data_IF_608479989683
#
_entry.id   IF_608479989683
#
_cell.length_a   1.000
_cell.length_b   1.000
_cell.length_c   1.000
_cell.angle_alpha   90.00
_cell.angle_beta   90.00
_cell.angle_gamma   90.00
#
_symmetry.space_group_name_H-M   'P 1'
#
loop_
_entity.id
_entity.type
_entity.pdbx_description
1 polymer ?
#
# COMPACT_ATOMS: atom_id res chain seq x y z
N UNK A 1 -4.35 -53.91 -40.21
CA UNK A 1 -4.62 -52.78 -40.78
C UNK A 1 -5.30 -51.57 -40.14
N UNK A 2 -4.93 -51.10 -39.17
CA UNK A 2 -4.01 -50.60 -38.82
C UNK A 2 -3.70 -49.08 -39.49
N UNK A 3 -3.62 -48.05 -38.85
CA UNK A 3 -2.96 -46.84 -37.93
C UNK A 3 -2.70 -45.95 -39.27
N UNK A 4 -3.23 -44.61 -39.34
CA UNK A 4 -2.81 -44.05 -38.64
C UNK A 4 -3.79 -42.71 -38.12
N UNK A 5 -4.11 -42.59 -36.87
CA UNK A 5 -4.67 -41.52 -36.26
C UNK A 5 -3.24 -40.59 -35.95
N UNK A 6 -2.47 -39.99 -36.17
CA UNK A 6 -1.53 -38.81 -35.75
C UNK A 6 -2.13 -38.09 -34.95
N UNK A 7 -1.86 -37.74 -33.42
CA UNK A 7 -2.71 -36.73 -33.42
C UNK A 7 -1.32 -35.40 -33.43
N UNK A 8 -2.33 -34.06 -33.86
CA UNK A 8 -1.02 -33.00 -34.04
C UNK A 8 -1.05 -32.73 -33.03
N UNK A 9 0.38 -32.99 -32.56
CA UNK A 9 1.29 -32.78 -31.50
C UNK A 9 1.90 -31.18 -31.57
N UNK A 10 1.16 -30.52 -32.41
CA UNK A 10 1.84 -28.78 -32.43
C UNK A 10 1.08 -28.54 -31.26
N UNK A 11 1.42 -28.30 -30.20
CA UNK A 11 1.72 -27.53 -28.57
C UNK A 11 1.54 -26.45 -28.98
N UNK A 12 1.02 -25.69 -28.71
CA UNK A 12 1.54 -24.16 -29.07
C UNK A 12 2.66 -23.64 -28.06
N UNK A 13 3.30 -24.05 -27.92
CA UNK A 13 4.59 -24.09 -27.34
C UNK A 13 5.89 -24.61 -27.99
N UNK A 14 6.27 -23.21 -28.39
CA UNK A 14 7.74 -22.33 -28.86
C UNK A 14 8.26 -21.83 -29.85
N UNK A 15 7.39 -20.25 -29.97
CA UNK A 15 8.26 -19.52 -30.19
C UNK A 15 8.95 -18.86 -28.99
N UNK A 16 10.54 -19.46 -29.55
CA UNK A 16 11.64 -19.17 -28.98
C UNK A 16 12.15 -17.83 -28.88
N UNK A 17 11.38 -16.56 -29.06
CA UNK A 17 11.23 -15.35 -28.88
C UNK A 17 10.03 -14.78 -27.46
N UNK A 18 9.24 -15.71 -27.25
CA UNK A 18 8.30 -15.76 -26.32
C UNK A 18 8.92 -15.74 -25.16
N UNK A 19 8.80 -14.61 -24.09
CA UNK A 19 8.85 -13.96 -23.04
C UNK A 19 8.49 -15.38 -21.97
N UNK A 20 9.59 -15.69 -21.03
CA UNK A 20 8.55 -16.61 -20.13
C UNK A 20 8.27 -16.60 -19.23
N UNK A 21 7.42 -17.08 -19.11
CA UNK A 21 6.43 -16.78 -17.97
C UNK A 21 7.24 -17.85 -16.48
N UNK A 22 6.89 -16.18 -15.23
CA UNK A 22 7.46 -16.96 -14.08
C UNK A 22 7.12 -18.48 -13.56
N UNK A 23 8.56 -18.65 -13.06
CA UNK A 23 8.48 -19.67 -12.44
C UNK A 23 7.07 -19.41 -11.08
N UNK A 24 5.87 -19.94 -11.03
CA UNK A 24 5.54 -18.99 -9.87
C UNK A 24 5.64 -19.96 -8.00
N UNK A 25 6.05 -20.83 -8.61
CA UNK A 25 6.29 -21.95 -7.49
C UNK A 25 7.51 -21.68 -6.67
N UNK A 26 8.47 -20.88 -7.09
CA UNK A 26 9.25 -20.56 -6.80
C UNK A 26 9.07 -18.85 -5.84
N UNK A 27 8.38 -18.24 -6.35
CA UNK A 27 7.69 -16.66 -6.26
C UNK A 27 7.14 -17.04 -5.37
N UNK A 28 5.95 -17.88 -4.93
CA UNK A 28 4.70 -17.85 -3.96
C UNK A 28 5.62 -17.88 -2.30
N UNK A 29 6.84 -18.27 -2.48
CA UNK A 29 7.86 -18.41 -1.10
C UNK A 29 8.10 -17.20 -0.83
N UNK A 30 8.66 -15.89 -1.89
CA UNK A 30 9.12 -14.99 -1.55
C UNK A 30 8.39 -14.08 -1.25
N UNK A 31 8.44 -13.01 0.10
CA UNK A 31 8.03 -11.78 0.20
C UNK A 31 8.30 -10.55 0.03
N UNK A 32 9.98 -10.63 -0.68
CA UNK A 32 10.40 -8.83 -0.53
C UNK A 32 11.08 -9.61 -1.94
N UNK A 33 11.03 -8.34 -2.85
CA UNK A 33 11.69 -8.61 -4.34
C UNK A 33 12.51 -7.30 -4.58
N UNK A 34 12.96 -6.79 -5.66
CA UNK A 34 13.56 -5.77 -6.23
C UNK A 34 11.95 -5.09 -6.67
N UNK A 35 11.87 -3.82 -6.69
CA UNK A 35 10.92 -2.41 -7.45
C UNK A 35 10.41 -3.83 -9.11
N UNK A 36 11.95 -3.31 -9.75
CA UNK A 36 11.45 -4.28 -11.37
C UNK A 36 10.91 -5.68 -11.07
N UNK A 37 11.58 -6.48 -10.44
CA UNK A 37 10.52 -7.85 -10.25
C UNK A 37 9.31 -7.97 -10.09
N UNK A 38 8.97 -6.87 -8.87
CA UNK A 38 7.44 -7.41 -8.59
C UNK A 38 6.36 -6.77 -9.48
N UNK A 39 7.00 -5.83 -10.57
CA UNK A 39 6.57 -5.10 -12.15
C UNK A 39 6.40 -6.27 -12.61
N UNK A 40 7.40 -7.15 -13.16
CA UNK A 40 7.73 -8.30 -14.34
C UNK A 40 6.73 -9.50 -13.74
N UNK A 41 6.49 -9.63 -12.33
CA UNK A 41 5.43 -10.32 -11.90
C UNK A 41 4.27 -10.34 -12.21
N UNK A 42 4.16 -9.23 -11.94
CA UNK A 42 2.39 -8.31 -11.96
C UNK A 42 2.27 -8.45 -13.94
N UNK A 43 3.15 -8.06 -14.67
CA UNK A 43 3.05 -8.51 -15.75
C UNK A 43 3.11 -9.64 -16.35
N UNK A 44 2.89 -10.65 -15.59
CA UNK A 44 3.02 -12.22 -16.17
C UNK A 44 4.56 -12.23 -16.86
N UNK A 45 5.70 -11.52 -16.36
CA UNK A 45 7.16 -11.71 -17.08
C UNK A 45 8.25 -12.78 -16.23
N UNK A 46 8.93 -13.47 -16.70
CA UNK A 46 9.96 -13.91 -15.74
C UNK A 46 10.84 -13.16 -15.53
N UNK A 47 11.44 -12.32 -14.41
CA UNK A 47 12.95 -11.70 -14.22
C UNK A 47 13.57 -12.18 -14.97
N UNK A 48 13.96 -13.44 -14.71
CA UNK A 48 14.91 -14.23 -15.67
C UNK A 48 14.96 -13.91 -17.08
N UNK A 49 14.22 -13.41 -17.83
CA UNK A 49 14.23 -12.93 -19.33
C UNK A 49 15.15 -11.68 -19.18
N UNK A 50 15.08 -10.55 -17.90
CA UNK A 50 15.80 -9.28 -18.40
C UNK A 50 17.24 -9.26 -18.10
N UNK A 51 17.81 -10.56 -17.74
CA UNK A 51 18.93 -11.01 -17.61
C UNK A 51 19.88 -11.29 -19.02
N UNK A 52 18.79 -11.01 -19.94
CA UNK A 52 18.90 -11.02 -21.17
C UNK A 52 19.23 -9.42 -22.14
N UNK A 53 18.66 -8.80 -21.55
CA UNK A 53 18.80 -7.00 -21.56
C UNK A 53 19.95 -6.39 -21.39
N UNK A 54 20.39 -7.38 -20.43
CA UNK A 54 22.54 -6.55 -20.02
C UNK A 54 23.15 -6.82 -21.22
N UNK A 55 22.54 -7.40 -22.39
CA UNK A 55 23.55 -7.97 -23.11
C UNK A 55 22.38 -6.83 -24.27
N UNK A 56 23.65 -6.09 -25.06
CA UNK A 56 23.23 -5.10 -26.05
C UNK A 56 22.61 -6.16 -27.06
N UNK A 57 23.41 -6.81 -27.21
CA UNK A 57 22.77 -7.78 -28.92
C UNK A 57 21.94 -8.38 -28.82
N UNK A 58 21.48 -8.65 -28.24
CA UNK A 58 20.28 -9.58 -27.44
C UNK A 58 19.06 -8.44 -27.32
N UNK A 59 19.38 -7.34 -26.79
CA UNK A 59 18.55 -6.17 -26.55
C UNK A 59 17.73 -5.89 -27.80
N UNK A 60 18.08 -6.02 -28.99
CA UNK A 60 18.15 -5.43 -30.50
C UNK A 60 17.00 -6.66 -30.90
N UNK A 61 17.46 -7.83 -30.36
CA UNK A 61 16.29 -9.38 -30.88
C UNK A 61 15.30 -9.48 -29.92
N UNK A 62 15.06 -9.60 -29.01
CA UNK A 62 14.29 -9.45 -27.71
C UNK A 62 12.90 -8.26 -28.25
N UNK A 63 11.79 -8.44 -28.78
CA UNK A 63 11.01 -7.44 -28.62
C UNK A 63 11.28 -6.50 -27.36
N UNK A 64 11.48 -5.31 -27.45
CA UNK A 64 10.92 -4.47 -26.55
C UNK A 64 10.17 -4.38 -25.07
N UNK A 65 10.52 -4.55 -23.83
CA UNK A 65 10.14 -4.88 -22.95
C UNK A 65 8.56 -4.44 -23.25
N UNK A 66 7.85 -4.96 -22.79
CA UNK A 66 6.13 -4.80 -23.65
C UNK A 66 6.01 -3.47 -22.32
N UNK A 67 5.10 -2.68 -23.27
CA UNK A 67 5.07 -0.97 -22.82
C UNK A 67 4.31 -1.34 -21.46
N UNK A 68 3.85 -2.19 -21.09
CA UNK A 68 2.67 -2.54 -19.72
C UNK A 68 3.48 -2.24 -18.84
N UNK A 69 4.91 -2.64 -18.67
CA UNK A 69 6.22 -2.75 -17.83
C UNK A 69 6.91 -1.42 -17.83
N UNK A 70 7.09 -0.59 -18.71
CA UNK A 70 7.53 0.43 -18.49
C UNK A 70 6.43 1.40 -18.05
N UNK A 71 5.44 1.37 -18.48
CA UNK A 71 4.20 2.58 -18.12
C UNK A 71 4.17 1.84 -16.18
N UNK A 72 3.80 0.23 -15.83
CA UNK A 72 3.58 0.19 -14.28
C UNK A 72 5.10 0.10 -13.86
N UNK A 73 6.43 0.57 -14.18
CA UNK A 73 7.48 0.62 -13.81
C UNK A 73 7.42 2.17 -13.21
N UNK A 74 7.01 3.51 -14.13
CA UNK A 74 7.25 4.41 -14.43
C UNK A 74 6.18 4.65 -12.99
N UNK A 75 5.20 4.56 -13.10
CA UNK A 75 4.22 4.73 -12.11
C UNK A 75 4.02 3.72 -10.76
N UNK A 76 5.09 2.80 -10.84
CA UNK A 76 5.85 2.53 -9.29
C UNK A 76 6.79 3.05 -8.80
N UNK A 77 7.52 3.56 -9.82
CA UNK A 77 8.69 4.49 -9.09
C UNK A 77 7.90 5.86 -8.54
N UNK A 78 7.13 6.81 -9.36
CA UNK A 78 6.09 7.84 -9.34
C UNK A 78 5.42 7.60 -8.24
N UNK A 79 5.17 6.35 -7.29
CA UNK A 79 4.13 6.00 -6.18
C UNK A 79 5.15 5.88 -5.24
N UNK A 80 6.66 5.65 -5.20
CA UNK A 80 7.39 5.98 -3.96
C UNK A 80 7.71 7.18 -3.60
N UNK A 81 7.03 7.49 -2.43
CA UNK A 81 7.19 8.71 -1.74
C UNK A 81 6.77 8.40 -0.73
N UNK A 82 7.28 10.05 0.38
CA UNK A 82 7.00 9.76 1.45
C UNK A 82 5.39 9.56 2.39
N UNK A 83 4.37 10.13 1.41
CA UNK A 83 3.22 9.13 1.32
C UNK A 83 2.20 8.23 0.24
N UNK A 84 3.57 7.70 -0.44
CA UNK A 84 3.10 6.52 -0.80
C UNK A 84 2.74 4.67 -0.52
N UNK A 85 1.90 4.10 -0.95
CA UNK A 85 1.09 3.20 -0.67
C UNK A 85 2.27 1.71 -0.42
N UNK A 86 3.21 1.98 -2.19
CA UNK A 86 4.02 1.38 -2.02
C UNK A 86 5.50 2.26 -1.27
N UNK A 87 6.18 1.26 -0.44
CA UNK A 87 6.72 1.59 0.74
C UNK A 87 8.43 0.63 0.59
N UNK A 88 9.11 0.85 0.00
CA UNK A 88 10.86 0.80 0.35
C UNK A 88 11.29 0.22 1.25
N UNK A 89 11.64 -1.70 1.45
CA UNK A 89 12.44 -1.96 2.57
C UNK A 89 13.49 -1.50 3.19
N UNK A 90 14.43 -1.51 1.54
CA UNK A 90 15.90 -0.92 1.39
C UNK A 90 15.72 -0.04 -0.16
N UNK A 91 17.21 0.88 0.05
CA UNK A 91 17.18 2.06 -0.97
C UNK A 91 18.64 1.55 -1.51
N UNK A 92 18.40 1.07 -3.33
CA UNK A 92 19.70 1.38 -3.77
C UNK A 92 20.22 2.06 -4.12
N UNK A 93 21.50 2.07 -4.39
CA UNK A 93 22.39 3.26 -4.96
C UNK A 93 22.44 3.64 -6.24
N UNK A 94 21.38 2.40 -6.90
CA UNK A 94 21.90 1.90 -8.39
C UNK A 94 20.83 2.57 -9.13
N UNK A 95 19.61 2.89 -8.36
CA UNK A 95 17.89 3.41 -8.64
C UNK A 95 17.12 3.00 -7.93
N UNK A 96 15.67 3.73 -8.55
CA UNK A 96 14.54 3.07 -7.54
C UNK A 96 14.21 1.71 -7.77
N UNK A 97 14.58 1.34 -9.52
CA UNK A 97 14.26 -0.02 -9.70
C UNK A 97 14.83 -0.84 -8.90
N UNK A 98 15.83 -0.98 -8.60
CA UNK A 98 16.86 -2.05 -7.80
C UNK A 98 16.68 -1.96 -6.41
N UNK A 99 15.58 -1.03 -6.02
CA UNK A 99 15.43 -0.97 -4.24
C UNK A 99 13.94 -1.99 -4.36
N UNK A 100 14.41 -2.73 -2.96
CA UNK A 100 13.45 -3.80 -2.60
C UNK A 100 12.07 -3.53 -2.05
N UNK A 101 11.53 -3.76 -2.20
CA UNK A 101 9.94 -3.59 -1.90
C UNK A 101 8.97 -5.36 -1.63
N UNK A 102 7.96 -4.92 -0.54
CA UNK A 102 7.30 -6.14 0.32
C UNK A 102 6.36 -6.33 -0.70
N UNK A 103 6.01 -7.67 -1.33
CA UNK A 103 5.31 -8.23 -2.26
C UNK A 103 3.70 -8.04 -2.11
N UNK A 104 3.82 -7.79 -0.53
CA UNK A 104 2.14 -7.83 0.18
C UNK A 104 1.72 -5.80 -0.05
N UNK A 105 2.79 -5.33 0.30
CA UNK A 105 2.99 -3.48 0.02
C UNK A 105 2.38 -3.76 -1.79
N UNK A 106 3.22 -4.37 -2.26
CA UNK A 106 3.05 -3.70 -3.43
C UNK A 106 1.82 -4.68 -4.51
N UNK A 107 1.38 -5.58 -3.90
CA UNK A 107 0.07 -6.16 -4.05
C UNK A 107 -1.01 -5.21 -3.49
N UNK A 108 -1.00 -4.48 -2.49
CA UNK A 108 -2.05 -3.16 -2.18
C UNK A 108 -1.72 -2.15 -2.76
N UNK A 109 -0.89 -1.81 -3.21
CA UNK A 109 -0.24 -0.62 -4.59
C UNK A 109 -1.32 -0.94 -5.74
N UNK A 110 -0.90 -2.19 -6.37
CA UNK A 110 -1.25 -2.83 -7.84
C UNK A 110 -2.70 -2.53 -7.69
N UNK A 111 -3.83 -2.76 -6.53
CA UNK A 111 -5.15 -3.02 -6.66
C UNK A 111 -5.39 -1.01 -6.06
N UNK A 112 -4.95 -0.42 -5.64
CA UNK A 112 -5.26 0.91 -5.82
C UNK A 112 -4.63 1.73 -7.47
N UNK A 113 -3.88 0.72 -8.21
CA UNK A 113 -3.63 1.47 -9.42
C UNK A 113 -4.95 0.89 -10.30
N UNK A 114 -5.40 -0.15 -10.16
CA UNK A 114 -6.48 -0.61 -10.44
C UNK A 114 -5.90 -1.32 -11.71
N UNK A 115 -5.17 -2.30 -11.47
CA UNK A 115 -4.13 -3.32 -11.71
C UNK A 115 -4.47 -4.58 -11.96
N UNK A 116 -4.63 -5.30 -12.84
CA UNK A 116 -5.19 -7.00 -12.86
C UNK A 116 -4.15 -7.34 -13.41
N UNK A 117 -3.24 -8.33 -11.83
CA UNK A 117 -2.39 -9.31 -11.95
C UNK A 117 -2.95 -10.62 -12.27
N UNK A 118 -2.01 -11.56 -12.90
CA UNK A 118 -2.24 -12.83 -13.34
C UNK A 118 -2.36 -13.73 -12.19
N UNK A 119 -3.78 -14.66 -12.91
CA UNK A 119 -4.18 -15.68 -11.63
C UNK A 119 -3.27 -16.02 -10.66
N UNK A 120 -2.46 -16.20 -10.59
CA UNK A 120 -1.37 -17.06 -9.91
C UNK A 120 -0.44 -15.84 -9.37
N UNK A 121 -0.75 -14.98 -9.10
CA UNK A 121 0.06 -13.65 -8.24
C UNK A 121 -0.67 -13.78 -7.09
N UNK A 122 -0.14 -14.35 -5.65
CA UNK A 122 -0.71 -14.95 -4.83
C UNK A 122 -0.56 -14.20 -3.45
N UNK A 123 0.11 -12.94 -3.71
CA UNK A 123 0.40 -12.06 -2.91
C UNK A 123 -0.70 -11.24 -2.15
N UNK A 124 -1.35 -11.74 -0.72
CA UNK A 124 -2.75 -10.67 -0.38
C UNK A 124 -2.32 -9.22 -0.37
N UNK A 125 -3.11 -7.88 -0.80
CA UNK A 125 -2.89 -6.79 -0.11
C UNK A 125 -2.65 -7.07 1.44
N UNK A 126 -2.05 -6.02 2.03
CA UNK A 126 -2.11 -5.62 3.41
C UNK A 126 -2.46 -5.05 3.68
N UNK A 127 -3.76 -5.27 4.78
CA UNK A 127 -4.77 -4.18 5.15
C UNK A 127 -4.01 -2.61 5.13
N UNK A 128 -4.43 -1.73 4.09
CA UNK A 128 -3.98 -0.50 4.50
C UNK A 128 -3.98 0.00 6.06
N UNK A 129 -3.12 0.24 6.90
CA UNK A 129 -2.65 0.30 8.10
C UNK A 129 -2.98 1.77 7.89
N UNK A 130 -4.03 2.67 8.11
CA UNK A 130 -4.65 3.93 8.45
C UNK A 130 -3.60 4.74 9.45
N UNK A 131 -2.47 3.85 10.29
CA UNK A 131 -1.43 4.33 11.19
C UNK A 131 -0.71 5.11 10.82
N UNK A 132 -0.34 5.14 8.83
CA UNK A 132 -0.16 6.04 8.32
C UNK A 132 -1.02 7.37 7.58
N UNK A 133 -1.67 7.60 8.65
CA UNK A 133 -2.05 9.10 8.19
C UNK A 133 -1.42 10.20 8.40
N UNK A 134 -0.01 10.01 7.33
CA UNK A 134 0.81 11.33 7.37
C UNK A 134 -0.04 12.34 6.26
N UNK A 135 -1.10 13.32 7.17
CA UNK A 135 -1.43 14.49 6.68
C UNK A 135 -0.76 15.17 5.49
N UNK A 136 -1.56 15.95 4.50
CA UNK A 136 -0.60 16.71 3.91
C UNK A 136 0.54 17.80 3.85
N UNK A 137 0.71 18.00 5.68
CA UNK A 137 1.77 18.47 6.08
C UNK A 137 2.48 17.35 6.78
N UNK A 138 2.49 16.08 6.77
CA UNK A 138 3.30 15.20 7.36
C UNK A 138 2.89 14.60 8.66
N UNK A 139 4.19 14.34 9.85
CA UNK A 139 4.01 13.48 11.00
C UNK A 139 4.26 15.03 11.89
N UNK A 140 3.80 16.25 11.82
CA UNK A 140 3.97 17.05 12.35
C UNK A 140 2.92 16.83 13.51
N UNK A 141 2.69 16.81 14.51
CA UNK A 141 2.02 16.62 15.87
C UNK A 141 2.88 17.71 17.09
N UNK A 142 1.89 18.41 17.89
CA UNK A 142 2.30 19.29 19.02
C UNK A 142 1.63 18.63 19.96
N UNK A 143 2.17 19.60 21.27
CA UNK A 143 1.95 19.04 22.44
C UNK A 143 0.52 18.68 22.49
N UNK A 144 -0.35 19.84 22.11
CA UNK A 144 -1.64 19.58 22.26
C UNK A 144 -2.22 18.72 21.35
N UNK A 145 -1.84 18.56 20.13
CA UNK A 145 -2.63 17.51 19.14
C UNK A 145 -2.33 16.04 20.20
N UNK A 146 -1.25 15.91 20.35
CA UNK A 146 -1.49 14.74 21.34
C UNK A 146 -1.95 14.53 22.21
N UNK A 147 -2.23 15.48 23.59
CA UNK A 147 -3.43 15.54 24.05
C UNK A 147 -4.34 15.31 23.61
N UNK A 148 -4.66 16.00 22.87
CA UNK A 148 -6.63 16.21 21.91
C UNK A 148 -6.88 14.62 21.70
N UNK A 149 -5.61 14.22 21.08
CA UNK A 149 -5.91 12.36 20.47
C UNK A 149 -5.95 11.22 21.80
N UNK A 150 -5.19 12.02 22.54
CA UNK A 150 -5.12 11.11 24.24
C UNK A 150 -6.43 11.50 24.53
N UNK A 151 -7.39 12.42 24.79
CA UNK A 151 -8.35 12.59 25.26
C UNK A 151 -9.80 12.00 24.35
N UNK A 152 -9.61 12.29 23.15
CA UNK A 152 -10.40 11.04 22.24
C UNK A 152 -10.02 9.75 22.72
N UNK A 153 -9.06 9.34 22.45
CA UNK A 153 -8.87 7.85 22.87
C UNK A 153 -9.71 7.54 24.03
N UNK A 154 -9.30 8.43 25.15
CA UNK A 154 -9.62 8.11 26.66
C UNK A 154 -11.54 8.49 26.59
N UNK A 155 -12.11 9.04 25.97
CA UNK A 155 -13.70 9.59 26.23
C UNK A 155 -14.26 9.37 25.26
N UNK A 156 -14.01 8.79 23.65
CA UNK A 156 -14.51 8.88 22.74
C UNK A 156 -14.37 7.24 21.86
N UNK A 157 -13.39 6.33 22.93
CA UNK A 157 -13.34 4.82 21.66
C UNK A 157 -14.35 3.83 21.92
N UNK A 158 -15.09 4.26 23.06
CA UNK A 158 -16.42 3.06 23.59
C UNK A 158 -17.94 4.22 22.92
N UNK A 159 -17.62 5.49 22.58
CA UNK A 159 -18.59 6.39 22.04
C UNK A 159 -19.53 5.53 21.13
N UNK A 160 -21.12 5.50 21.78
CA UNK A 160 -21.94 4.60 21.02
C UNK A 160 -22.92 5.76 19.80
N UNK A 161 -23.17 6.15 18.37
CA UNK A 161 -23.73 7.59 18.49
C UNK A 161 -25.14 7.26 18.13
N UNK A 162 -25.73 5.77 18.17
CA UNK A 162 -27.24 5.03 18.56
C UNK A 162 -27.67 5.27 20.38
N UNK A 163 -26.56 5.27 21.31
CA UNK A 163 -26.58 5.71 22.45
C UNK A 163 -25.59 6.95 22.78
N UNK A 164 -26.74 7.84 23.03
CA UNK A 164 -26.49 9.30 23.39
C UNK A 164 -25.45 9.67 25.06
N UNK A 165 -25.79 9.05 25.46
CA UNK A 165 -25.61 8.41 26.89
C UNK A 165 -24.01 8.35 26.99
N UNK A 166 -23.68 7.56 26.14
CA UNK A 166 -22.54 6.86 25.95
C UNK A 166 -21.32 8.09 25.91
N UNK A 167 -21.78 9.18 25.46
CA UNK A 167 -20.98 10.57 25.50
C UNK A 167 -20.64 11.22 26.81
N UNK A 168 -19.13 11.60 26.89
CA UNK A 168 -18.21 11.92 28.05
C UNK A 168 -19.33 13.54 27.91
N UNK A 169 -19.39 14.16 29.29
CA UNK A 169 -19.60 15.35 29.62
C UNK A 169 -18.34 16.29 29.08
N UNK A 170 -18.63 17.36 28.28
CA UNK A 170 -17.51 18.53 28.04
C UNK A 170 -16.70 18.74 29.19
N UNK A 171 -17.71 18.80 30.05
CA UNK A 171 -16.66 19.44 31.78
C UNK A 171 -15.70 18.08 32.21
N UNK A 172 -16.03 16.82 31.99
CA UNK A 172 -15.23 15.88 32.44
C UNK A 172 -13.92 15.89 31.39
N UNK A 173 -14.16 16.27 29.88
CA UNK A 173 -12.81 16.60 29.00
C UNK A 173 -12.13 17.39 29.44
N UNK A 174 -12.45 18.54 29.67
CA UNK A 174 -11.66 19.77 29.89
C UNK A 174 -10.75 19.74 31.86
N UNK A 175 -11.78 18.94 32.43
CA UNK A 175 -11.11 19.04 34.06
C UNK A 175 -10.07 17.76 33.78
N UNK A 176 -9.93 16.89 32.90
CA UNK A 176 -8.72 16.12 32.37
C UNK A 176 -7.48 16.47 31.27
N UNK A 177 -7.93 17.32 31.08
CA UNK A 177 -7.28 18.09 29.95
C UNK A 177 -6.35 19.45 31.02
N UNK A 178 -6.80 20.26 31.72
CA UNK A 178 -6.34 20.75 32.65
C UNK A 178 -5.28 20.01 34.18
N UNK A 179 -5.61 18.55 34.19
CA UNK A 179 -4.86 18.12 34.66
C UNK A 179 -3.53 17.56 33.78
N UNK A 180 -3.43 17.37 32.31
CA UNK A 180 -2.25 16.93 31.61
C UNK A 180 -1.53 18.59 31.07
N UNK A 181 -2.15 19.51 32.23
CA UNK A 181 -1.56 21.07 32.13
C UNK A 181 -1.67 21.57 30.55
N UNK A 182 -3.37 21.63 30.04
CA UNK A 182 -3.67 22.44 29.03
C UNK A 182 -4.37 23.84 30.14
N UNK A 183 -3.72 24.88 29.10
CA UNK A 183 -4.68 26.14 29.56
C UNK A 183 -6.22 25.79 29.23
N UNK A 184 -7.10 26.44 30.65
CA UNK A 184 -8.55 26.56 30.69
C UNK A 184 -8.95 26.55 29.31
N UNK A 185 -9.00 28.02 28.88
CA UNK A 185 -9.21 28.40 27.49
C UNK A 185 -8.82 27.24 26.53
N UNK A 186 -7.81 26.63 26.46
CA UNK A 186 -7.07 25.79 24.98
C UNK A 186 -8.12 24.53 25.67
N UNK A 187 -8.46 23.99 26.68
CA UNK A 187 -9.27 22.74 27.21
C UNK A 187 -10.63 22.93 26.81
N UNK A 188 -11.09 24.01 26.70
CA UNK A 188 -12.64 24.40 26.06
C UNK A 188 -12.60 23.92 24.81
N UNK A 189 -11.66 24.76 24.37
CA UNK A 189 -11.93 24.55 22.81
C UNK A 189 -11.61 23.08 22.08
N UNK A 190 -10.23 22.27 22.65
CA UNK A 190 -10.25 21.66 22.51
C UNK A 190 -11.66 20.23 23.15
N UNK A 191 -12.47 20.60 23.94
CA UNK A 191 -13.21 19.46 24.23
C UNK A 191 -14.45 19.68 23.27
N UNK A 192 -14.31 21.05 22.72
CA UNK A 192 -15.54 21.62 21.82
C UNK A 192 -15.48 20.84 20.70
N UNK A 193 -13.62 20.83 20.28
CA UNK A 193 -13.49 20.26 18.83
C UNK A 193 -13.71 18.58 18.54
N UNK A 194 -13.85 18.13 19.96
CA UNK A 194 -14.23 16.44 20.19
C UNK A 194 -15.45 16.26 20.41
N UNK A 195 -15.72 16.70 20.28
CA UNK A 195 -17.81 16.70 20.76
C UNK A 195 -18.06 16.30 19.34
N UNK A 196 -19.29 15.08 19.61
CA UNK A 196 -19.92 14.95 18.30
C UNK A 196 -20.76 16.03 17.95
N UNK A 197 -20.97 16.41 16.79
CA UNK A 197 -21.70 17.32 16.05
C UNK A 197 -23.35 17.03 16.37
N UNK A 198 -23.48 15.65 16.70
CA UNK A 198 -25.69 15.28 16.36
C UNK A 198 -25.76 15.82 18.11
N UNK A 199 -24.93 15.46 19.29
CA UNK A 199 -25.42 15.68 20.47
C UNK A 199 -25.69 16.82 20.76
N UNK A 200 -27.16 16.95 21.13
CA UNK A 200 -27.85 18.56 22.03
C UNK A 200 -26.81 19.28 22.99
N UNK A 201 -27.13 20.50 22.84
CA UNK A 201 -26.06 21.22 23.18
C UNK A 201 -26.52 21.38 24.91
N UNK A 202 -25.63 21.19 26.26
CA UNK A 202 -25.86 20.46 27.35
C UNK A 202 -26.59 22.33 27.78
N UNK A 203 -26.83 22.21 29.53
CA UNK A 203 -26.90 23.51 30.30
C UNK A 203 -26.32 24.43 30.11
N UNK A 204 -26.14 25.52 29.66
CA UNK A 204 -25.89 26.83 29.78
C UNK A 204 -25.63 27.14 31.51
N UNK A 205 -24.42 26.89 32.31
CA UNK A 205 -24.53 27.68 33.26
C UNK A 205 -23.74 28.87 33.18
#
# INVERSE_FOLDING_TARGET
>A
MSDDNAPNLFSAEQDPWALRKPNWDMWKSVKQARLWHAVALACDLDPGNFQLFHNPQLAKLLKEPPRQFDDLLVMAKGSIGANGILKLISRSNEGLEESEVKLSNFATWLKSVQHKPPAQFSWLPEPVTLSNMDWPWGRHETDLLRKLAAAAQRFWSNYDPTEPSTAPTNQHVIDWLKEQEVSARTAEVMATILRADRLPPGPRK
#
